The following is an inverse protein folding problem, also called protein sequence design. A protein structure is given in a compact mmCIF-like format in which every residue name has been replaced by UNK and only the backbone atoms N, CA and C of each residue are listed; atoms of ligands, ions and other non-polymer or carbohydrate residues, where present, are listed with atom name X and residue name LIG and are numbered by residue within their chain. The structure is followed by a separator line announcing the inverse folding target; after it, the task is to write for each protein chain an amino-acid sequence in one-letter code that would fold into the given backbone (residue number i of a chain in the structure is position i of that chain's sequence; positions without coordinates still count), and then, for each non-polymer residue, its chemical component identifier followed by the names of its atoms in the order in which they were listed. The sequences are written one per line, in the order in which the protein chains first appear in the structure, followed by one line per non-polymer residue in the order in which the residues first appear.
data_IF_899261901342
#
_entry.id   IF_899261901342
#
_cell.length_a   1.000
_cell.length_b   1.000
_cell.length_c   1.000
_cell.angle_alpha   90.00
_cell.angle_beta   90.00
_cell.angle_gamma   90.00
#
_symmetry.space_group_name_H-M   'P 1'
#
loop_
_entity.id
_entity.type
_entity.pdbx_description
1 polymer ?
#
# COMPACT_ATOMS: atom_id res chain seq x y z
N UNK A 1 11.66 -27.04 24.71
CA UNK A 1 13.04 -25.99 25.15
C UNK A 1 11.50 -25.00 25.49
N UNK A 2 11.41 -25.36 27.15
CA UNK A 2 10.49 -24.50 27.95
C UNK A 2 11.35 -23.28 28.18
N UNK A 3 10.94 -21.99 28.20
CA UNK A 3 11.54 -20.73 28.35
C UNK A 3 10.26 -20.23 29.70
N UNK A 4 11.55 -20.28 30.97
CA UNK A 4 10.72 -20.11 32.61
C UNK A 4 10.42 -18.86 32.07
N UNK A 5 9.10 -18.72 32.15
CA UNK A 5 8.48 -16.86 32.43
C UNK A 5 8.87 -16.91 33.91
N UNK A 6 9.90 -15.96 34.20
CA UNK A 6 10.35 -15.32 35.10
C UNK A 6 9.18 -14.28 35.70
N UNK A 7 8.98 -14.77 37.25
CA UNK A 7 7.33 -13.92 37.20
C UNK A 7 8.50 -12.29 37.65
N UNK A 8 8.34 -11.27 36.44
CA UNK A 8 8.77 -9.92 36.82
C UNK A 8 7.37 -9.18 37.45
N UNK A 9 6.71 -9.80 38.37
CA UNK A 9 6.50 -8.73 39.43
C UNK A 9 6.48 -7.32 39.32
N UNK A 10 5.63 -6.06 39.09
CA UNK A 10 5.40 -4.66 39.85
C UNK A 10 6.15 -4.18 38.49
N UNK A 11 5.40 -4.08 37.36
CA UNK A 11 5.48 -2.82 36.53
C UNK A 11 3.74 -2.50 35.86
N UNK A 12 2.88 -2.69 36.97
CA UNK A 12 1.62 -2.30 36.75
C UNK A 12 1.30 -0.45 37.07
N UNK A 13 2.32 0.13 36.17
CA UNK A 13 2.44 1.57 36.10
C UNK A 13 1.25 1.76 34.43
N UNK A 14 -0.07 1.56 34.64
CA UNK A 14 -0.78 2.34 33.87
C UNK A 14 -0.43 3.31 33.21
N UNK A 15 0.83 3.50 32.15
CA UNK A 15 1.40 4.58 31.49
C UNK A 15 0.76 5.09 30.78
N UNK A 16 0.74 6.39 30.64
CA UNK A 16 0.14 6.96 29.41
C UNK A 16 0.93 7.02 28.45
N UNK A 17 0.58 6.57 27.21
CA UNK A 17 1.06 6.57 25.48
C UNK A 17 2.36 8.04 25.78
N UNK A 18 3.44 7.34 25.53
CA UNK A 18 4.69 7.95 25.25
C UNK A 18 5.97 7.11 25.11
N UNK A 19 7.43 7.82 25.48
CA UNK A 19 8.22 7.27 24.88
C UNK A 19 8.36 6.26 25.29
N UNK A 20 7.81 5.28 26.58
CA UNK A 20 8.43 4.40 27.54
C UNK A 20 7.92 3.33 26.90
N UNK A 21 6.01 3.03 26.56
CA UNK A 21 5.09 2.28 26.18
C UNK A 21 5.60 1.88 24.25
N UNK A 22 5.91 3.31 23.93
CA UNK A 22 6.66 2.95 22.84
C UNK A 22 8.20 2.32 22.45
N UNK A 23 8.89 2.30 23.18
CA UNK A 23 9.79 1.78 23.19
C UNK A 23 9.59 0.04 23.81
N UNK A 24 8.23 -0.61 24.64
CA UNK A 24 7.61 -1.75 25.10
C UNK A 24 7.60 -2.17 23.59
N UNK A 25 7.03 -1.44 22.96
CA UNK A 25 6.25 -1.62 21.33
C UNK A 25 7.52 -1.87 20.29
N UNK A 26 8.95 -1.27 20.33
CA UNK A 26 9.86 -1.57 19.92
C UNK A 26 10.60 -3.00 20.28
N UNK A 27 11.14 -3.17 21.34
CA UNK A 27 11.97 -4.11 22.17
C UNK A 27 11.17 -5.44 22.13
N UNK A 28 9.94 -5.17 23.01
CA UNK A 28 9.39 -6.91 23.11
C UNK A 28 8.44 -6.76 21.73
N UNK A 29 7.94 -5.97 21.60
CA UNK A 29 6.35 -5.49 20.64
C UNK A 29 7.06 -6.23 18.81
N UNK A 30 8.39 -6.18 18.46
CA UNK A 30 8.60 -6.47 17.27
C UNK A 30 8.30 -8.27 17.37
N UNK A 31 8.10 -8.55 18.52
CA UNK A 31 7.89 -10.26 18.50
C UNK A 31 6.62 -10.42 19.60
N UNK A 32 5.82 -9.30 20.12
CA UNK A 32 4.65 -9.63 20.69
C UNK A 32 3.80 -8.13 20.35
N UNK A 33 3.51 -8.11 19.06
CA UNK A 33 2.41 -6.93 19.13
C UNK A 33 1.02 -6.83 19.72
N UNK A 34 1.56 -5.63 20.54
CA UNK A 34 0.05 -5.21 21.76
C UNK A 34 0.67 -5.18 22.81
N UNK A 35 1.83 -5.27 22.52
CA UNK A 35 3.13 -4.87 24.27
C UNK A 35 2.88 -3.86 24.50
N UNK A 36 3.12 -2.80 23.66
CA UNK A 36 2.82 -1.24 23.83
C UNK A 36 1.51 -0.73 24.64
N UNK A 37 1.02 -1.35 23.54
CA UNK A 37 -0.52 -0.78 24.13
C UNK A 37 -1.26 -1.21 25.67
N UNK A 38 -0.45 -2.91 25.82
CA UNK A 38 -0.28 -3.27 27.30
C UNK A 38 0.16 -2.10 28.11
N UNK A 39 1.60 -2.06 27.84
CA UNK A 39 2.36 -0.57 28.51
C UNK A 39 1.45 0.62 28.76
N UNK A 40 0.81 1.22 27.68
CA UNK A 40 0.39 2.43 27.83
C UNK A 40 -1.41 2.20 28.89
N UNK A 41 -1.66 1.32 28.96
CA UNK A 41 -2.81 0.88 29.91
C UNK A 41 -4.08 0.59 29.20
N UNK A 42 -3.87 0.60 27.59
CA UNK A 42 -5.34 -0.17 26.96
C UNK A 42 -5.20 -1.09 26.43
N UNK A 43 -5.30 -2.45 27.27
CA UNK A 43 -5.20 -3.85 27.26
C UNK A 43 -6.07 -4.14 26.02
N UNK A 44 -7.29 -3.99 25.97
CA UNK A 44 -8.34 -4.21 24.84
C UNK A 44 -7.75 -3.99 23.50
N UNK A 45 -7.07 -3.14 22.87
CA UNK A 45 -6.18 -2.54 21.93
C UNK A 45 -5.81 -3.63 21.61
N UNK A 46 -4.46 -3.59 22.91
CA UNK A 46 -3.14 -4.49 22.71
C UNK A 46 -3.73 -6.03 22.36
N UNK A 47 -4.54 -6.76 22.88
CA UNK A 47 -5.15 -8.42 22.68
C UNK A 47 -5.90 -7.97 21.19
N UNK A 48 -6.52 -7.11 21.12
CA UNK A 48 -6.68 -6.99 19.35
C UNK A 48 -5.49 -7.12 18.31
N UNK A 49 -4.60 -6.72 18.53
CA UNK A 49 -3.00 -6.62 17.77
C UNK A 49 -2.78 -7.84 17.89
N UNK A 50 -2.95 -8.00 19.15
CA UNK A 50 -2.01 -9.78 19.22
C UNK A 50 -2.37 -10.58 18.32
N UNK A 51 -4.33 -10.56 18.47
CA UNK A 51 -4.70 -11.48 17.52
C UNK A 51 -4.47 -11.18 16.01
N UNK A 52 -4.33 -10.14 15.79
CA UNK A 52 -4.01 -10.13 14.61
C UNK A 52 -2.37 -9.61 13.87
N UNK A 53 -1.53 -9.97 14.62
CA UNK A 53 -0.43 -10.79 14.81
C UNK A 53 -0.35 -12.02 14.26
N UNK A 54 -1.10 -13.05 15.58
CA UNK A 54 -1.46 -14.12 15.76
C UNK A 54 -1.98 -15.20 14.22
N UNK A 55 -3.21 -14.17 13.53
CA UNK A 55 -3.55 -14.54 12.23
C UNK A 55 -2.70 -14.51 11.34
N UNK A 56 -2.27 -13.36 11.43
CA UNK A 56 -0.69 -12.77 10.27
C UNK A 56 0.12 -13.90 9.95
N UNK A 57 0.86 -14.21 11.32
CA UNK A 57 2.15 -15.38 11.24
C UNK A 57 1.36 -16.68 10.69
N UNK A 58 -0.15 -16.91 11.18
CA UNK A 58 -0.56 -18.25 10.55
C UNK A 58 -0.76 -18.26 9.29
N UNK A 59 -1.36 -16.66 8.71
CA UNK A 59 -1.08 -16.67 7.09
C UNK A 59 -0.04 -16.30 6.79
N UNK A 60 1.16 -16.19 7.41
CA UNK A 60 2.61 -16.62 6.68
C UNK A 60 3.15 -18.15 6.80
N UNK A 61 2.63 -18.59 7.62
CA UNK A 61 3.28 -20.16 8.45
C UNK A 61 2.81 -21.22 7.42
N UNK A 62 1.56 -21.60 7.71
CA UNK A 62 0.50 -22.30 6.77
C UNK A 62 0.57 -22.77 5.24
N UNK A 63 0.64 -21.14 4.48
CA UNK A 63 0.79 -21.40 3.11
C UNK A 63 2.05 -21.49 2.86
N UNK A 64 2.85 -21.28 3.85
CA UNK A 64 4.50 -21.15 3.47
C UNK A 64 5.19 -22.75 3.87
N UNK A 65 4.37 -23.19 4.71
CA UNK A 65 4.72 -24.74 5.10
C UNK A 65 4.34 -25.41 3.64
N UNK A 66 2.69 -24.83 3.06
CA UNK A 66 2.11 -25.85 2.07
C UNK A 66 2.95 -26.28 0.74
N UNK A 67 3.45 -24.56 0.70
CA UNK A 67 4.58 -23.98 -0.28
C UNK A 67 5.58 -25.26 -0.55
N UNK A 68 6.38 -25.06 0.49
CA UNK A 68 7.80 -25.79 0.64
C UNK A 68 7.45 -27.39 0.36
N UNK A 69 5.96 -28.09 1.26
CA UNK A 69 5.66 -29.54 1.05
C UNK A 69 5.03 -29.97 -0.65
N UNK A 70 4.49 -29.27 -1.26
CA UNK A 70 3.87 -28.98 -2.56
C UNK A 70 5.16 -28.76 -3.82
N UNK A 71 6.60 -28.69 -3.17
CA UNK A 71 7.29 -28.05 -4.20
C UNK A 71 6.67 -26.59 -5.13
N UNK A 72 5.77 -25.80 -4.51
CA UNK A 72 5.52 -24.22 -5.04
C UNK A 72 4.79 -25.36 -6.31
N UNK A 73 3.90 -26.42 -6.24
CA UNK A 73 2.99 -26.23 -7.72
C UNK A 73 1.96 -25.30 -7.95
N UNK A 74 2.01 -24.89 -9.50
CA UNK A 74 1.53 -24.16 -10.26
C UNK A 74 -0.02 -24.15 -10.24
N UNK A 75 -0.58 -25.10 -9.60
CA UNK A 75 -2.08 -24.57 -9.17
C UNK A 75 -2.39 -23.95 -7.75
N UNK A 76 -1.25 -24.03 -7.05
CA UNK A 76 -1.89 -22.84 -5.53
C UNK A 76 -0.84 -22.33 -5.50
N UNK A 77 0.46 -22.22 -5.93
CA UNK A 77 1.63 -21.26 -5.73
C UNK A 77 0.77 -19.65 -5.62
N UNK A 78 -0.05 -18.97 -7.01
CA UNK A 78 -0.76 -18.29 -6.57
C UNK A 78 -1.29 -17.65 -4.91
N UNK A 79 -2.75 -18.61 -4.77
CA UNK A 79 -3.12 -18.32 -3.58
C UNK A 79 -2.23 -18.69 -2.31
N UNK A 80 -1.57 -19.17 -2.60
CA UNK A 80 -0.33 -20.16 -0.85
C UNK A 80 0.30 -18.56 -0.91
N UNK A 81 1.04 -18.09 -2.18
CA UNK A 81 1.87 -16.88 -1.79
C UNK A 81 1.13 -15.78 -1.81
N UNK A 82 -0.34 -15.59 -2.28
CA UNK A 82 -1.25 -14.30 -1.90
C UNK A 82 -1.32 -14.89 -0.24
N UNK A 83 -1.69 -15.55 0.27
CA UNK A 83 -1.85 -15.68 1.63
C UNK A 83 -0.37 -15.61 2.78
N UNK A 84 0.53 -15.74 2.14
CA UNK A 84 1.92 -15.22 3.03
C UNK A 84 2.32 -13.74 2.88
N UNK A 85 2.11 -13.38 1.19
CA UNK A 85 2.13 -11.55 1.60
C UNK A 85 0.87 -10.86 2.28
N UNK A 86 -0.29 -11.37 2.33
CA UNK A 86 -1.64 -10.89 2.79
C UNK A 86 -1.40 -11.28 4.60
N UNK A 87 -0.89 -12.63 5.15
CA UNK A 87 0.07 -12.56 6.62
C UNK A 87 1.01 -12.09 6.85
N UNK A 88 1.85 -11.54 5.68
CA UNK A 88 2.82 -10.64 6.36
C UNK A 88 2.45 -9.11 6.44
N UNK A 89 1.62 -8.81 5.57
CA UNK A 89 0.81 -7.69 5.77
C UNK A 89 -0.18 -7.30 6.78
N UNK A 90 -0.79 -8.07 7.46
CA UNK A 90 -1.11 -8.16 8.71
C UNK A 90 -0.66 -8.62 9.86
N UNK A 91 0.63 -9.17 9.89
CA UNK A 91 1.40 -8.65 10.86
C UNK A 91 2.83 -7.56 11.19
N UNK A 92 2.70 -6.97 9.72
CA UNK A 92 3.63 -5.62 9.63
C UNK A 92 2.70 -4.75 10.13
N UNK A 93 1.36 -4.44 9.73
CA UNK A 93 0.53 -3.65 10.11
C UNK A 93 -0.02 -3.44 11.75
N UNK A 94 -0.23 -4.70 12.41
CA UNK A 94 -0.33 -4.86 13.74
C UNK A 94 0.36 -4.30 14.36
N UNK A 95 2.17 -4.67 14.01
CA UNK A 95 3.25 -4.26 14.78
C UNK A 95 3.38 -2.68 14.55
N UNK A 96 3.45 -1.99 13.45
CA UNK A 96 3.22 -0.57 13.04
C UNK A 96 1.80 0.03 13.98
N UNK A 97 0.77 -0.57 14.12
CA UNK A 97 -0.35 -0.05 14.77
C UNK A 97 0.26 -0.11 16.60
N UNK A 98 1.16 -0.70 17.12
CA UNK A 98 1.23 -1.25 18.11
C UNK A 98 1.90 0.61 18.52
N UNK A 99 3.21 0.22 17.33
CA UNK A 99 3.98 1.28 17.54
C UNK A 99 3.75 2.71 18.09
N UNK A 100 2.61 2.68 16.92
CA UNK A 100 1.53 4.45 16.40
C UNK A 100 0.84 4.57 17.73
N UNK A 101 -0.04 3.65 18.02
CA UNK A 101 -0.71 4.20 19.34
C UNK A 101 0.24 4.20 20.71
N UNK A 102 1.21 3.40 20.85
CA UNK A 102 2.03 3.18 22.08
C UNK A 102 2.57 4.72 22.04
N UNK A 103 3.63 5.21 21.11
CA UNK A 103 4.04 6.34 21.33
C UNK A 103 2.87 7.77 21.52
N UNK A 104 1.57 7.39 21.31
CA UNK A 104 0.72 8.84 21.49
C UNK A 104 0.61 9.29 20.58
N UNK A 105 1.10 8.97 19.40
CA UNK A 105 0.80 9.72 18.43
C UNK A 105 -0.90 9.65 18.08
N UNK A 106 -0.75 11.04 17.89
CA UNK A 106 -2.18 11.43 17.24
C UNK A 106 -2.55 12.04 15.42
N UNK A 107 -2.68 11.46 14.80
CA UNK A 107 -3.28 12.00 13.62
C UNK A 107 -3.86 12.44 13.47
N UNK A 108 -4.17 12.83 12.60
CA UNK A 108 -5.41 13.98 11.90
C UNK A 108 -6.92 13.70 11.83
N UNK A 109 -8.20 14.03 11.18
CA UNK A 109 -9.05 13.32 10.58
C UNK A 109 -8.96 12.40 9.53
N UNK A 110 -9.58 11.83 9.22
CA UNK A 110 -9.85 11.57 7.58
C UNK A 110 -9.74 12.49 6.63
N UNK A 111 -9.09 12.56 5.74
CA UNK A 111 -9.13 13.48 4.41
C UNK A 111 -10.57 12.88 3.86
N UNK A 112 -11.22 13.80 3.17
CA UNK A 112 -12.40 13.53 2.23
C UNK A 112 -11.59 13.02 0.89
N UNK A 113 -12.13 11.52 1.36
CA UNK A 113 -11.21 10.64 0.37
C UNK A 113 -11.83 10.65 -1.30
N UNK A 114 -12.73 11.61 -1.51
CA UNK A 114 -13.12 11.19 -3.06
C UNK A 114 -13.67 13.02 -3.11
N UNK A 115 -12.81 14.03 -3.77
CA UNK A 115 -13.32 14.87 -4.74
C UNK A 115 -13.96 14.45 -5.68
N UNK A 116 -15.03 14.95 -6.27
CA UNK A 116 -15.13 14.51 -7.57
C UNK A 116 -14.95 14.49 -9.07
N UNK A 117 -13.62 15.55 -8.77
CA UNK A 117 -13.19 15.40 -9.54
C UNK A 117 -11.66 15.96 -9.10
N UNK A 118 -10.26 14.88 -9.22
CA UNK A 118 -8.81 15.31 -9.23
C UNK A 118 -8.10 15.27 -10.27
N UNK A 119 -7.11 16.42 -10.26
CA UNK A 119 -6.03 16.49 -11.63
C UNK A 119 -5.14 16.47 -10.62
N UNK A 120 -3.98 15.60 -11.50
CA UNK A 120 -2.09 16.18 -11.33
C UNK A 120 -1.25 15.94 -12.14
N UNK A 121 -0.92 16.85 -12.01
CA UNK A 121 0.51 16.60 -12.52
C UNK A 121 1.66 16.84 -11.94
N UNK A 122 3.05 15.98 -12.25
CA UNK A 122 4.29 15.91 -11.83
C UNK A 122 5.09 15.63 -12.41
N UNK A 123 6.32 15.35 -11.56
CA UNK A 123 7.40 15.32 -12.42
C UNK A 123 8.27 13.28 -11.59
N UNK A 124 8.11 12.66 -12.15
CA UNK A 124 8.63 11.34 -11.38
C UNK A 124 10.25 10.30 -12.31
N UNK A 125 10.85 10.47 -11.05
CA UNK A 125 12.59 10.15 -11.47
C UNK A 125 12.57 8.84 -11.17
N UNK A 126 12.71 7.62 -12.73
CA UNK A 126 13.02 6.36 -12.45
C UNK A 126 14.16 5.76 -12.42
N UNK A 127 14.62 5.09 -11.77
CA UNK A 127 15.86 4.82 -11.84
C UNK A 127 15.97 3.31 -11.88
N UNK A 128 15.86 2.36 -13.19
CA UNK A 128 15.62 1.21 -13.45
C UNK A 128 17.21 0.26 -13.92
N UNK A 129 17.90 -0.28 -13.46
CA UNK A 129 19.58 -0.98 -13.33
C UNK A 129 19.10 -1.47 -15.04
N UNK A 130 18.07 -1.83 -15.15
CA UNK A 130 17.58 -2.57 -16.91
C UNK A 130 17.72 -1.64 -17.91
N UNK A 131 16.60 -0.60 -17.70
CA UNK A 131 16.46 -0.05 -18.68
C UNK A 131 16.87 1.47 -18.53
N UNK A 132 17.63 1.94 -17.58
CA UNK A 132 17.91 2.93 -17.40
C UNK A 132 17.32 4.39 -17.50
N UNK A 133 15.66 4.33 -17.40
CA UNK A 133 14.98 5.31 -17.30
C UNK A 133 15.09 6.77 -15.84
N UNK A 134 15.15 7.82 -16.73
CA UNK A 134 15.30 8.91 -15.42
C UNK A 134 14.57 9.76 -15.15
N UNK A 135 13.92 10.47 -16.18
CA UNK A 135 12.69 11.52 -15.78
C UNK A 135 11.07 11.41 -16.25
N UNK A 136 10.28 11.46 -16.01
CA UNK A 136 9.19 11.47 -16.62
C UNK A 136 8.50 12.48 -16.11
N UNK A 137 7.28 12.75 -17.06
CA UNK A 137 6.07 14.06 -16.58
C UNK A 137 5.20 12.92 -16.81
N UNK A 138 4.61 13.05 -15.59
CA UNK A 138 3.20 12.64 -14.72
C UNK A 138 1.90 13.22 -14.92
N UNK A 139 0.87 12.86 -15.66
CA UNK A 139 0.12 13.63 -15.63
C UNK A 139 -1.57 12.57 -15.37
N UNK A 140 -2.18 12.88 -14.73
CA UNK A 140 -3.33 11.92 -14.56
C UNK A 140 -4.71 12.61 -13.99
N UNK A 141 -5.82 12.22 -14.36
CA UNK A 141 -7.42 12.77 -13.69
C UNK A 141 -8.17 11.40 -13.44
N UNK A 142 -8.81 11.71 -12.31
CA UNK A 142 -9.57 10.96 -11.42
C UNK A 142 -10.85 11.63 -11.30
N UNK A 143 -12.24 11.03 -11.67
CA UNK A 143 -13.64 11.50 -11.22
C UNK A 143 -13.87 10.22 -10.60
N UNK A 144 -14.99 10.79 -9.64
CA UNK A 144 -16.18 10.22 -8.59
C UNK A 144 -17.39 10.35 -9.29
N UNK A 145 -18.85 9.27 -9.69
CA UNK A 145 -19.83 9.16 -9.51
C UNK A 145 -20.54 8.48 -8.98
N UNK A 146 -20.96 9.27 -8.03
CA UNK A 146 -21.60 7.85 -6.69
C UNK A 146 -20.56 7.27 -6.34
N UNK A 147 -20.90 6.00 -6.67
CA UNK A 147 -19.98 4.59 -6.31
C UNK A 147 -18.53 4.20 -7.49
N UNK A 148 -19.05 5.08 -8.29
CA UNK A 148 -18.42 4.91 -9.68
C UNK A 148 -16.83 5.44 -9.53
N UNK A 149 -16.01 4.74 -10.12
CA UNK A 149 -14.65 5.78 -9.91
C UNK A 149 -14.22 5.96 -11.69
N UNK A 150 -14.00 6.59 -11.93
CA UNK A 150 -12.88 6.73 -13.50
C UNK A 150 -11.87 7.52 -13.36
N UNK A 151 -10.85 6.98 -13.85
CA UNK A 151 -9.45 7.46 -14.16
C UNK A 151 -8.65 7.18 -15.26
N UNK A 152 -7.62 8.42 -15.63
CA UNK A 152 -6.83 8.44 -16.85
C UNK A 152 -5.22 8.45 -16.21
N UNK A 153 -4.32 8.40 -16.69
CA UNK A 153 -3.03 8.95 -16.40
C UNK A 153 -2.15 8.66 -17.43
N UNK A 154 -1.37 9.44 -17.83
CA UNK A 154 0.38 9.23 -18.52
C UNK A 154 1.08 9.65 -18.30
N UNK A 155 2.07 9.03 -18.38
CA UNK A 155 3.94 8.83 -18.19
C UNK A 155 4.58 9.26 -19.06
N UNK A 156 5.41 10.35 -19.66
CA UNK A 156 6.16 10.79 -20.63
C UNK A 156 7.58 10.50 -20.37
N UNK A 157 8.33 10.11 -20.75
CA UNK A 157 9.67 10.27 -20.85
C UNK A 157 10.03 11.53 -21.04
N UNK A 158 11.14 11.99 -20.32
CA UNK A 158 11.45 13.82 -20.93
C UNK A 158 12.35 13.41 -21.75
N UNK A 159 13.48 12.55 -21.93
CA UNK A 159 14.64 12.68 -22.73
C UNK A 159 14.65 11.09 -23.73
N UNK A 160 13.73 10.30 -24.00
CA UNK A 160 13.14 9.11 -24.84
C UNK A 160 11.88 8.84 -25.41
N UNK A 161 11.78 8.23 -26.21
CA UNK A 161 10.71 7.43 -26.43
C UNK A 161 9.85 6.37 -25.89
N UNK A 162 9.50 6.52 -24.56
CA UNK A 162 9.20 6.02 -23.33
C UNK A 162 8.32 6.36 -23.38
N UNK A 163 6.62 5.73 -22.93
CA UNK A 163 5.95 6.53 -22.05
C UNK A 163 4.71 5.55 -22.08
N UNK A 164 3.64 5.24 -20.99
CA UNK A 164 2.28 4.71 -20.77
C UNK A 164 1.21 5.91 -20.83
N UNK A 165 0.23 5.12 -20.88
CA UNK A 165 -1.01 5.74 -20.58
C UNK A 165 -2.21 4.38 -19.98
N UNK A 166 -2.28 4.73 -19.27
CA UNK A 166 -3.48 3.83 -18.41
C UNK A 166 -4.76 4.59 -17.91
N UNK A 167 -5.96 3.78 -18.20
CA UNK A 167 -7.27 3.90 -17.77
C UNK A 167 -7.60 3.47 -16.76
N UNK A 168 -8.62 3.54 -15.52
CA UNK A 168 -8.86 3.17 -14.72
C UNK A 168 -10.64 3.26 -14.09
N UNK A 169 -11.08 2.54 -14.10
CA UNK A 169 -12.83 2.38 -13.34
C UNK A 169 -12.64 1.57 -12.47
N UNK A 170 -13.60 1.63 -11.97
CA UNK A 170 -13.71 0.70 -9.94
C UNK A 170 -14.77 1.17 -9.40
N UNK A 171 -15.31 0.49 -8.63
CA UNK A 171 -16.77 0.34 -7.76
C UNK A 171 -16.78 0.17 -6.39
N UNK A 172 -16.94 1.14 -5.72
CA UNK A 172 -17.29 1.43 -4.50
C UNK A 172 -18.09 0.31 -3.49
N UNK A 173 -17.72 -0.91 -3.34
CA UNK A 173 -19.16 -2.01 -2.63
C UNK A 173 -19.00 -1.41 -1.17
N UNK A 174 -17.99 -0.93 -0.76
CA UNK A 174 -18.41 -0.45 0.98
C UNK A 174 -17.47 0.65 1.49
N UNK A 175 -18.36 1.51 2.17
CA UNK A 175 -17.99 2.80 2.64
C UNK A 175 -18.45 4.19 2.12
N UNK A 176 -18.18 5.29 2.67
CA UNK A 176 -18.78 6.40 2.45
C UNK A 176 -18.58 6.83 0.95
N UNK A 177 -19.58 7.51 -0.11
CA UNK A 177 -19.68 8.08 -1.16
C UNK A 177 -19.13 9.41 -0.95
N UNK A 178 -19.06 10.22 -1.87
CA UNK A 178 -18.29 11.29 -2.35
C UNK A 178 -19.05 12.84 -1.69
N UNK A 179 -20.36 12.11 -1.27
CA UNK A 179 -21.41 12.95 -0.67
C UNK A 179 -21.67 13.46 0.76
N UNK A 180 -20.59 12.35 1.68
CA UNK A 180 -20.43 11.77 3.11
C UNK A 180 -19.22 12.71 4.07
N UNK A 181 -19.61 13.42 4.65
CA UNK A 181 -18.34 14.02 5.58
C UNK A 181 -18.33 12.61 6.52
N UNK A 182 -16.71 12.15 5.64
CA UNK A 182 -16.18 10.73 6.54
C UNK A 182 -15.84 11.21 7.71
N UNK A 183 -16.74 10.32 8.66
CA UNK A 183 -15.87 10.63 10.38
C UNK A 183 -15.06 9.04 9.79
N UNK A 184 -14.83 8.41 9.10
CA UNK A 184 -14.45 7.08 9.01
C UNK A 184 -14.01 7.23 7.65
N UNK A 185 -12.56 6.57 7.33
CA UNK A 185 -12.49 6.62 6.54
C UNK A 185 -11.59 5.20 5.63
N UNK A 186 -12.71 4.29 6.16
CA UNK A 186 -12.70 2.93 5.87
C UNK A 186 -13.82 2.47 4.12
N UNK A 187 -13.08 1.68 3.58
CA UNK A 187 -13.71 1.40 2.16
C UNK A 187 -13.54 0.38 1.92
N UNK A 188 -14.28 -0.42 0.75
CA UNK A 188 -13.61 -1.28 -0.01
C UNK A 188 -14.12 -1.55 -1.42
N UNK A 189 -13.27 -1.51 -2.40
CA UNK A 189 -13.14 -0.77 -3.87
C UNK A 189 -12.97 -2.12 -4.47
N UNK A 190 -13.70 -2.56 -5.68
CA UNK A 190 -12.68 -3.19 -6.67
C UNK A 190 -12.58 -2.07 -7.91
N UNK A 191 -11.40 -2.71 -8.09
CA UNK A 191 -10.81 -1.76 -9.61
C UNK A 191 -10.28 -2.15 -10.48
N UNK A 192 -10.61 -1.90 -11.93
CA UNK A 192 -9.94 -2.25 -12.85
C UNK A 192 -8.79 -1.18 -13.63
N UNK A 193 -8.06 -1.31 -14.64
CA UNK A 193 -7.18 -0.79 -14.94
C UNK A 193 -6.62 -1.94 -16.35
N UNK A 194 -6.47 -0.95 -17.16
CA UNK A 194 -5.74 -1.14 -18.12
C UNK A 194 -4.80 -0.16 -18.62
N UNK A 195 -3.91 -0.64 -19.43
CA UNK A 195 -2.63 0.32 -19.46
C UNK A 195 -1.59 -0.50 -20.80
N UNK A 196 -1.32 0.77 -21.92
CA UNK A 196 -0.06 0.43 -22.45
C UNK A 196 1.02 1.04 -22.37
N UNK A 197 2.29 0.13 -21.92
CA UNK A 197 3.52 1.25 -21.83
C UNK A 197 4.34 0.85 -23.26
N UNK A 198 4.74 1.79 -24.37
CA UNK A 198 5.47 2.17 -24.79
C UNK A 198 7.26 2.07 -24.61
N UNK A 199 8.02 0.85 -24.78
CA UNK A 199 9.29 1.15 -24.65
C UNK A 199 10.30 1.52 -25.86
N UNK A 200 10.28 3.01 -26.02
CA UNK A 200 11.21 2.81 -27.70
C UNK A 200 12.42 2.58 -27.78
N UNK A 201 13.47 2.92 -27.01
CA UNK A 201 14.71 1.99 -27.28
C UNK A 201 14.21 0.54 -27.35
N UNK A 202 14.27 0.09 -26.28
CA UNK A 202 14.14 -1.43 -26.44
C UNK A 202 13.28 -2.13 -27.37
N UNK A 203 12.34 -1.21 -28.18
CA UNK A 203 11.54 -1.39 -29.12
C UNK A 203 10.86 -3.05 -29.03
N UNK A 204 10.27 -2.39 -27.66
CA UNK A 204 8.70 -3.81 -27.42
C UNK A 204 7.89 -2.37 -26.82
N UNK A 205 6.41 -3.08 -26.51
CA UNK A 205 5.13 -2.21 -25.89
C UNK A 205 4.65 -3.94 -24.79
N UNK A 206 4.39 -3.10 -23.46
CA UNK A 206 3.79 -4.08 -23.01
C UNK A 206 1.74 -3.56 -22.67
N UNK A 207 1.29 -4.82 -22.55
CA UNK A 207 -0.25 -4.29 -22.54
C UNK A 207 -0.41 -4.96 -20.97
N UNK A 208 -1.00 -4.14 -20.53
CA UNK A 208 -1.72 -5.05 -18.71
C UNK A 208 -3.02 -4.38 -18.55
N UNK A 209 -3.82 -5.41 -18.18
CA UNK A 209 -4.58 -5.19 -17.81
C UNK A 209 -4.98 -5.81 -16.07
N UNK A 210 -5.70 -5.16 -15.20
CA UNK A 210 -5.49 -5.40 -13.94
C UNK A 210 -6.62 -5.37 -13.18
N UNK A 211 -6.96 -6.41 -12.38
CA UNK A 211 -8.34 -6.56 -11.54
C UNK A 211 -8.09 -6.10 -10.10
N UNK A 212 -8.31 -5.28 -9.07
CA UNK A 212 -7.48 -5.28 -7.60
C UNK A 212 -8.94 -4.88 -7.07
N UNK A 213 -9.23 -5.95 -5.81
CA UNK A 213 -9.98 -5.53 -5.05
C UNK A 213 -9.29 -4.84 -3.65
N UNK A 214 -9.44 -3.71 -3.13
CA UNK A 214 -8.78 -2.53 -2.11
C UNK A 214 -9.75 -2.23 -1.26
N UNK A 215 -8.97 -2.45 -0.14
CA UNK A 215 -10.06 -2.19 1.07
C UNK A 215 -9.03 -1.01 2.04
N UNK A 216 -9.67 -0.16 2.36
CA UNK A 216 -8.56 0.54 3.76
C UNK A 216 -9.87 0.34 5.19
N UNK A 217 -9.02 0.34 5.87
CA UNK A 217 -9.84 -0.40 7.47
C UNK A 217 -9.41 1.32 8.09
N UNK A 218 -10.16 2.50 8.58
CA UNK A 218 -9.80 3.17 9.84
C UNK A 218 -9.79 2.46 10.82
N UNK A 219 -8.49 2.55 11.16
CA UNK A 219 -8.18 1.43 12.84
C UNK A 219 -8.64 2.40 14.04
N UNK A 220 -9.16 3.23 13.70
CA UNK A 220 -10.24 3.93 15.33
C UNK A 220 -11.25 2.72 15.69
N UNK A 221 -11.73 2.32 14.29
CA UNK A 221 -12.41 0.88 14.48
C UNK A 221 -11.91 -0.03 15.72
N UNK A 222 -9.99 -0.76 15.77
CA UNK A 222 -9.91 -1.46 16.58
C UNK A 222 -9.78 -0.95 17.98
N UNK A 223 -9.30 0.18 18.34
CA UNK A 223 -9.03 1.04 19.23
C UNK A 223 -8.87 2.88 19.22
N UNK A 224 -9.58 3.15 20.36
CA UNK A 224 -9.35 4.58 20.12
C UNK A 224 -8.33 5.11 19.90
N UNK A 225 -6.95 4.33 20.69
CA UNK A 225 -5.75 5.03 20.44
C UNK A 225 -4.77 4.86 19.23
N UNK A 226 -5.92 4.36 18.52
CA UNK A 226 -5.08 4.01 16.93
C UNK A 226 -6.21 4.84 15.86
N UNK A 227 -7.05 6.01 16.66
CA UNK A 227 -7.67 7.28 15.82
C UNK A 227 -6.46 7.86 15.33
N UNK A 228 -6.99 7.94 13.59
CA UNK A 228 -6.14 8.76 13.08
C UNK A 228 -4.98 8.38 12.07
N UNK A 229 -5.34 6.94 12.17
CA UNK A 229 -4.27 6.22 11.11
C UNK A 229 -4.98 4.80 10.60
N UNK A 230 -5.07 4.52 9.74
CA UNK A 230 -5.27 3.57 8.96
C UNK A 230 -4.73 2.24 7.99
N UNK A 231 -4.93 1.04 7.54
CA UNK A 231 -4.40 0.39 7.57
C UNK A 231 -5.14 -0.14 6.16
N UNK A 232 -4.30 -0.27 5.03
CA UNK A 232 -4.81 -0.81 3.64
C UNK A 232 -4.56 -2.32 3.12
N UNK A 233 -5.08 -2.90 2.71
CA UNK A 233 -4.69 -4.14 1.73
C UNK A 233 -5.47 -4.17 0.37
N UNK A 234 -5.27 -5.14 -0.31
CA UNK A 234 -5.01 -5.09 -1.71
C UNK A 234 -5.00 -6.48 -2.26
N UNK A 235 -5.56 -7.23 -2.86
CA UNK A 235 -5.62 -8.63 -3.40
C UNK A 235 -6.24 -8.39 -5.05
N UNK A 236 -5.31 -9.04 -6.10
CA UNK A 236 -5.84 -8.68 -7.48
C UNK A 236 -5.00 -9.69 -8.35
N UNK A 237 -5.20 -9.58 -9.61
CA UNK A 237 -4.48 -10.22 -10.85
C UNK A 237 -4.27 -9.36 -11.94
N UNK A 238 -3.65 -9.42 -12.51
CA UNK A 238 -2.70 -8.84 -13.63
C UNK A 238 -2.32 -9.77 -15.06
N UNK A 239 -2.37 -9.22 -16.27
CA UNK A 239 -2.48 -10.05 -17.31
C UNK A 239 -1.42 -8.97 -17.90
N UNK A 240 -0.10 -9.31 -17.98
CA UNK A 240 0.97 -8.65 -18.92
C UNK A 240 1.06 -9.05 -20.27
N UNK A 241 0.80 -8.92 -21.54
CA UNK A 241 1.53 -8.85 -22.73
C UNK A 241 2.46 -8.52 -23.10
N UNK A 242 3.45 -9.09 -23.21
CA UNK A 242 4.97 -8.36 -23.86
C UNK A 242 4.74 -8.27 -25.43
N UNK A 243 4.88 -7.37 -26.48
CA UNK A 243 5.12 -7.28 -27.83
C UNK A 243 6.00 -6.77 -28.55
N UNK A 244 7.20 -7.59 -28.84
CA UNK A 244 7.97 -7.31 -29.25
C UNK A 244 8.35 -6.45 -30.79
N UNK A 245 8.82 -5.28 -31.27
CA UNK A 245 9.16 -5.13 -32.31
C UNK A 245 10.21 -5.75 -32.95
N UNK A 246 10.64 -7.18 -32.91
CA UNK A 246 11.88 -7.77 -34.06
C UNK A 246 10.71 -9.10 -34.52
N UNK A 247 11.00 -9.00 -36.05
CA UNK A 247 10.79 -9.65 -36.61
C UNK A 247 10.99 -11.15 -36.28
N UNK A 248 9.84 -12.15 -36.60
CA UNK A 248 9.71 -13.10 -35.56
C UNK A 248 9.55 -13.16 -34.24
N UNK A 249 9.84 -12.56 -33.22
CA UNK A 249 9.52 -12.56 -32.36
C UNK A 249 8.02 -12.97 -31.74
N UNK A 250 7.90 -13.81 -30.78
CA UNK A 250 6.15 -14.30 -30.18
C UNK A 250 6.37 -13.67 -29.16
N UNK A 251 4.91 -13.26 -29.08
CA UNK A 251 4.37 -12.32 -27.98
C UNK A 251 4.68 -13.24 -26.66
N UNK A 252 5.30 -12.81 -25.48
CA UNK A 252 4.78 -13.30 -24.48
C UNK A 252 3.53 -12.89 -23.33
N UNK A 253 3.06 -13.48 -22.42
CA UNK A 253 2.18 -13.37 -21.41
C UNK A 253 2.00 -13.94 -20.22
N UNK A 254 1.91 -12.75 -19.46
CA UNK A 254 2.51 -13.25 -17.93
C UNK A 254 1.21 -13.01 -17.33
N UNK A 255 1.29 -13.78 -16.25
CA UNK A 255 -0.20 -13.69 -15.00
C UNK A 255 0.97 -13.32 -13.69
N UNK A 256 0.34 -12.32 -13.59
CA UNK A 256 0.85 -11.37 -11.93
C UNK A 256 -0.59 -11.42 -10.74
N UNK A 257 0.23 -12.06 -9.53
CA UNK A 257 -0.65 -12.27 -8.45
C UNK A 257 -0.30 -10.33 -7.79
N UNK A 258 -1.37 -9.85 -7.80
CA UNK A 258 -1.23 -8.61 -7.03
C UNK A 258 -1.56 -8.75 -5.61
N UNK A 259 -0.80 -7.66 -4.60
CA UNK A 259 -1.02 -8.22 -3.39
C UNK A 259 -0.17 -6.78 -2.84
N UNK A 260 -1.28 -6.00 -1.97
CA UNK A 260 -0.33 -5.41 -1.29
C UNK A 260 -0.91 -4.69 0.41
N UNK A 261 0.04 -4.31 0.84
CA UNK A 261 -0.66 -3.58 2.21
C UNK A 261 0.46 -2.51 2.27
N UNK A 262 -0.14 -1.71 3.18
CA UNK A 262 -0.25 -0.61 3.78
C UNK A 262 -0.78 0.21 5.39
N UNK A 263 0.19 0.64 5.87
CA UNK A 263 -0.37 1.31 7.19
C UNK A 263 0.14 3.14 6.76
N UNK A 264 -0.89 3.71 7.25
CA UNK A 264 -0.65 5.53 7.29
C UNK A 264 -1.51 6.32 8.32
N UNK A 265 -1.69 6.99 8.11
CA UNK A 265 -2.18 7.91 9.12
C UNK A 265 -2.47 9.76 8.55
N UNK A 266 -3.31 10.01 9.02
CA UNK A 266 -3.93 11.04 8.23
C UNK A 266 -3.21 12.51 9.21
N UNK A 267 -3.10 13.83 8.47
CA UNK A 267 -2.45 14.69 8.97
C UNK A 267 -3.37 15.95 9.01
N UNK A 268 -2.99 16.72 9.90
CA UNK A 268 -4.04 17.76 10.09
C UNK A 268 -5.53 18.00 10.40
N UNK A 269 -6.36 18.64 9.61
CA UNK A 269 -8.12 18.75 10.45
C UNK A 269 -8.28 19.51 9.07
N UNK A 270 -9.70 19.10 8.56
CA UNK A 270 -10.82 19.67 7.83
C UNK A 270 -10.80 21.44 8.18
N UNK A 271 -10.86 22.05 6.87
CA UNK A 271 -10.89 23.17 6.90
C UNK A 271 -9.39 24.23 6.71
N UNK A 272 -8.28 23.23 7.11
CA UNK A 272 -7.30 23.67 7.36
C UNK A 272 -6.21 22.87 6.34
N UNK A 273 -4.92 22.71 6.56
CA UNK A 273 -3.76 21.86 5.96
C UNK A 273 -4.18 20.56 6.97
N UNK A 274 -4.46 19.39 5.35
CA UNK A 274 -4.60 17.92 5.66
C UNK A 274 -4.05 17.30 4.49
N UNK A 275 -4.57 16.04 5.56
CA UNK A 275 -3.44 15.13 4.60
C UNK A 275 -3.25 13.52 4.88
N UNK A 276 -2.39 12.80 4.61
CA UNK A 276 -2.16 11.28 4.60
C UNK A 276 -0.95 11.20 4.01
N UNK A 277 -0.34 10.25 5.05
CA UNK A 277 0.87 9.67 4.83
C UNK A 277 0.67 7.70 5.03
N UNK A 278 1.51 7.25 3.90
CA UNK A 278 1.36 5.94 4.08
C UNK A 278 2.68 5.42 3.79
N UNK A 279 3.36 4.30 4.31
CA UNK A 279 4.19 3.08 4.03
C UNK A 279 3.54 1.74 3.55
N UNK A 280 4.32 0.84 2.67
CA UNK A 280 3.68 -0.24 2.41
C UNK A 280 4.61 -0.90 2.00
N UNK A 281 4.00 -2.02 1.29
CA UNK A 281 4.71 -2.82 -0.37
C UNK A 281 3.49 -3.08 -0.83
N UNK A 282 3.86 -3.44 -1.93
CA UNK A 282 3.45 -3.91 -3.49
C UNK A 282 4.31 -5.08 -4.14
N UNK A 283 3.10 -6.14 -4.14
CA UNK A 283 3.58 -6.54 -4.96
C UNK A 283 3.24 -7.18 -6.75
N UNK A 284 4.07 -6.04 -7.35
CA UNK A 284 4.29 -6.58 -8.61
C UNK A 284 2.74 -5.56 -9.78
N UNK A 285 2.08 -4.80 -8.52
CA UNK A 285 1.38 -3.54 -9.04
C UNK A 285 1.90 -2.45 -10.36
N UNK A 286 3.52 -2.36 -10.27
CA UNK A 286 3.83 -1.39 -10.79
C UNK A 286 4.50 -2.07 -12.45
N UNK A 287 4.26 -0.90 -13.36
CA UNK A 287 5.29 -1.75 -14.99
C UNK A 287 6.90 -0.69 -14.45
N UNK A 288 6.73 -0.17 -13.28
CA UNK A 288 8.22 0.72 -13.45
C UNK A 288 9.22 0.03 -12.95
N UNK A 289 8.88 0.20 -11.54
CA UNK A 289 9.60 -1.00 -10.51
C UNK A 289 9.39 -2.28 -11.14
N UNK A 290 10.56 -2.47 -11.28
CA UNK A 290 11.07 -4.37 -11.32
C UNK A 290 10.99 -5.46 -10.45
N UNK A 291 10.66 -4.84 -9.46
CA UNK A 291 10.77 -5.15 -8.22
C UNK A 291 12.13 -5.62 -7.35
N UNK A 292 12.03 -6.27 -5.97
CA UNK A 292 13.26 -6.86 -5.46
C UNK A 292 13.38 -8.53 -6.10
N UNK A 293 14.63 -8.06 -7.06
CA UNK A 293 15.29 -9.56 -7.28
C UNK A 293 15.85 -10.43 -6.13
N UNK A 294 15.74 -11.29 -5.49
CA UNK A 294 16.29 -12.13 -4.78
C UNK A 294 17.45 -13.24 -5.15
N UNK A 295 18.92 -13.34 -5.09
CA UNK A 295 19.80 -14.45 -5.40
C UNK A 295 19.41 -15.24 -5.48
N UNK A 296 19.18 -16.45 -6.06
CA UNK A 296 18.90 -17.96 -6.08
C UNK A 296 17.71 -18.25 -5.97
N UNK A 297 16.69 -17.42 -6.09
CA UNK A 297 15.35 -17.63 -6.06
C UNK A 297 14.97 -17.68 -7.38
N UNK A 298 15.67 -17.80 -8.62
CA UNK A 298 15.28 -17.79 -10.11
C UNK A 298 14.97 -16.11 -10.33
N UNK A 299 14.19 -15.71 -11.32
CA UNK A 299 14.22 -14.48 -11.28
C UNK A 299 12.57 -13.73 -10.98
N UNK A 300 12.57 -14.20 -9.76
CA UNK A 300 11.56 -13.95 -8.82
C UNK A 300 11.61 -12.54 -8.27
N UNK A 301 10.88 -12.47 -8.49
CA UNK A 301 10.45 -10.42 -8.44
C UNK A 301 9.54 -10.36 -6.60
N UNK A 302 10.07 -10.07 -6.14
CA UNK A 302 9.71 -9.99 -4.93
C UNK A 302 9.16 -8.54 -4.29
N UNK A 303 8.68 -7.68 -5.49
CA UNK A 303 7.47 -6.53 -4.99
C UNK A 303 8.61 -5.24 -4.62
N UNK A 304 7.95 -4.53 -4.67
CA UNK A 304 8.82 -2.96 -3.84
C UNK A 304 8.04 -2.45 -2.44
N UNK A 305 8.90 -1.95 -1.35
CA UNK A 305 8.04 -0.84 -0.82
C UNK A 305 8.08 0.18 -1.32
N UNK A 306 6.95 0.90 -0.36
CA UNK A 306 6.52 2.38 -0.96
C UNK A 306 6.60 3.44 0.15
N UNK A 307 6.45 4.34 0.21
CA UNK A 307 6.03 5.55 0.53
C UNK A 307 5.08 7.05 -0.16
N UNK A 308 4.13 6.86 0.73
CA UNK A 308 3.44 8.27 -0.27
C UNK A 308 2.51 9.35 0.72
N UNK A 309 2.89 10.29 0.37
CA UNK A 309 2.37 11.56 1.25
C UNK A 309 1.66 12.52 0.24
N UNK A 310 0.42 13.04 0.77
CA UNK A 310 -0.45 13.97 0.27
C UNK A 310 -1.09 15.16 1.30
N UNK A 311 -0.78 16.37 1.13
CA UNK A 311 -0.86 17.25 1.72
C UNK A 311 -1.92 18.50 0.88
N UNK A 312 -3.11 19.07 1.48
CA UNK A 312 -3.60 19.87 1.03
C UNK A 312 -4.54 21.00 1.86
N UNK A 313 -4.43 22.14 1.00
CA UNK A 313 -4.67 23.46 1.57
C UNK A 313 -6.16 23.68 0.30
N UNK A 314 -7.30 24.00 0.81
CA UNK A 314 -8.21 23.99 -0.31
C UNK A 314 -8.26 23.43 -1.31
N UNK A 315 -8.54 23.58 -2.53
CA UNK A 315 -8.29 22.52 -3.69
C UNK A 315 -7.28 22.18 -3.77
N UNK A 316 -6.38 22.85 -3.76
CA UNK A 316 -4.51 22.41 -3.84
C UNK A 316 -3.78 21.62 -2.90
N UNK A 317 -2.78 20.77 -3.67
CA UNK A 317 -2.35 19.76 -2.92
C UNK A 317 -0.75 19.38 -3.76
N UNK A 318 -0.29 18.46 -2.45
CA UNK A 318 1.06 18.17 -3.05
C UNK A 318 0.90 16.61 -2.63
N UNK A 319 2.09 16.11 -3.84
CA UNK A 319 2.13 14.46 -3.33
C UNK A 319 3.38 14.43 -3.61
N UNK A 320 3.72 13.32 -3.08
CA UNK A 320 5.07 12.76 -2.94
C UNK A 320 5.09 11.34 -2.89
N UNK A 321 5.78 10.92 -3.75
CA UNK A 321 5.91 9.34 -3.80
C UNK A 321 6.93 8.88 -4.02
N UNK A 322 7.60 7.49 -2.87
CA UNK A 322 8.74 7.07 -3.10
C UNK A 322 8.80 5.55 -3.33
N UNK A 323 9.52 4.69 -4.26
CA UNK A 323 9.48 3.21 -4.70
C UNK A 323 11.02 2.91 -4.13
N UNK A 324 11.18 1.75 -3.31
CA UNK A 324 12.24 1.10 -3.00
C UNK A 324 11.76 -0.73 -3.84
N UNK A 325 12.44 -0.68 -4.86
CA UNK A 325 12.48 -2.01 -4.84
C UNK A 325 13.80 -2.60 -5.89
N UNK A 326 14.30 -3.29 -7.18
CA UNK A 326 14.76 -3.72 -7.76
C UNK A 326 15.23 -2.12 -8.99
N UNK A 327 14.01 -1.62 -8.90
CA UNK A 327 14.23 0.17 -9.42
C UNK A 327 13.93 0.84 -7.87
N UNK A 328 14.09 2.21 -8.57
CA UNK A 328 14.25 3.12 -7.61
C UNK A 328 13.12 4.30 -7.89
N UNK A 329 11.96 4.14 -7.59
CA UNK A 329 11.04 5.89 -8.15
C UNK A 329 10.85 6.66 -6.93
N UNK A 330 10.76 8.16 -7.51
CA UNK A 330 10.87 9.31 -6.25
C UNK A 330 9.84 10.14 -7.45
N UNK A 331 8.78 10.34 -6.85
CA UNK A 331 7.72 11.14 -7.91
C UNK A 331 6.84 12.06 -6.86
N UNK A 332 6.59 13.75 -7.62
CA UNK A 332 6.68 14.87 -6.99
C UNK A 332 5.27 15.42 -7.96
N UNK A 333 4.40 15.73 -7.25
CA UNK A 333 3.02 15.98 -8.21
C UNK A 333 2.42 17.03 -7.43
N UNK A 334 1.72 18.16 -8.42
CA UNK A 334 0.57 19.05 -8.10
C UNK A 334 -0.60 18.75 -7.76
N UNK A 335 -1.14 18.80 -7.34
CA UNK A 335 -2.87 17.88 -7.31
C UNK A 335 -3.48 19.16 -7.19
N UNK A 336 -4.78 19.41 -8.09
CA UNK A 336 -5.92 20.05 -8.03
C UNK A 336 -7.52 19.22 -7.39
N UNK A 337 -8.21 19.74 -6.63
CA UNK A 337 -9.35 19.04 -6.59
C UNK A 337 -10.45 20.03 -6.60
N UNK A 338 -11.15 19.24 -7.96
CA UNK A 338 -12.75 20.11 -8.22
C UNK A 338 -13.67 19.35 -7.55
N UNK A 339 -15.01 20.26 -7.20
CA UNK A 339 -16.28 20.49 -6.96
C UNK A 339 -16.21 19.67 -5.36
N UNK A 340 -16.32 20.91 -4.20
CA UNK A 340 -16.62 20.38 -3.35
C UNK A 340 -16.48 21.52 -1.93
N UNK A 341 -16.90 21.20 -0.93
CA UNK A 341 -16.29 21.98 0.25
C UNK A 341 -15.13 21.46 0.22
N UNK A 342 -14.37 22.86 0.51
CA UNK A 342 -12.64 21.95 1.00
C UNK A 342 -12.54 22.81 2.20
#
# INVERSE_FOLDING_TARGET
MLLVLGSAGGLACAGEPGAGSAAVAVVPGVLVHGAGHLAAGAPETGKKLLVAEAVGLGGILVPGALLAVTGASRRFVGLLAGGVVGGFGLFAISGLADLYGASGLRGGDPVTLAPALESRVGLVYAHDPLFQYRFFLDQGVQGRLGRWKLGAAALHALDDANGQVRFSGGVRGWGPGPEGAARDGSFLDLDLAFSRHHYGPERFALWSGDVLLQGRLDLARVGPTLRGSFAELGAGWALQVYQYRVPGAVADINELLLARFAFGWYLGRPGGVNGEVSFGYDHRHDGLAAGLKLRGLGSGVAGHFEARGRVFRGAWGLGAEGQVGSAYVLGLSLIRRHGGPW
#
